data_IF_083414450142
#
_entry.id   IF_083414450142
#
_cell.length_a   1.000
_cell.length_b   1.000
_cell.length_c   1.000
_cell.angle_alpha   90.00
_cell.angle_beta   90.00
_cell.angle_gamma   90.00
#
_symmetry.space_group_name_H-M   'P 1'
#
loop_
_entity.id
_entity.type
_entity.pdbx_description
1 polymer ?
#
# COMPACT_ATOMS: atom_id res chain seq x y z
N UNK A 1 20.68 -4.23 15.42
CA UNK A 1 19.26 -3.13 15.20
C UNK A 1 18.25 -3.44 16.11
N UNK A 2 17.91 -2.25 16.98
CA UNK A 2 17.09 -2.15 18.02
C UNK A 2 15.50 -1.53 17.68
N UNK A 3 15.00 -2.17 17.96
CA UNK A 3 13.69 -2.30 17.68
C UNK A 3 12.93 -1.71 19.16
N UNK A 4 12.51 -0.57 19.16
CA UNK A 4 11.59 0.23 20.10
C UNK A 4 10.47 0.84 19.91
N UNK A 5 9.74 0.24 20.91
CA UNK A 5 8.42 0.65 20.69
C UNK A 5 8.10 2.14 21.51
N UNK A 6 7.16 3.26 21.05
CA UNK A 6 6.95 3.85 22.05
C UNK A 6 5.86 3.62 22.99
N UNK A 7 5.79 4.09 24.03
CA UNK A 7 5.26 3.70 25.26
C UNK A 7 4.86 4.94 26.13
N UNK A 8 5.55 5.94 25.61
CA UNK A 8 4.70 7.10 26.35
C UNK A 8 4.21 8.26 25.42
N UNK A 9 4.25 9.61 25.74
CA UNK A 9 4.61 10.43 25.17
C UNK A 9 5.94 11.27 25.10
N UNK A 10 5.74 11.69 23.47
CA UNK A 10 6.76 12.17 22.38
C UNK A 10 7.47 13.21 23.18
N UNK A 11 8.85 13.50 23.43
CA UNK A 11 9.68 14.72 24.34
C UNK A 11 10.83 14.08 23.46
N UNK A 12 11.58 15.54 23.17
CA UNK A 12 13.03 15.62 22.61
C UNK A 12 14.33 15.22 23.71
N UNK A 13 13.71 15.79 24.36
CA UNK A 13 15.13 16.04 25.89
C UNK A 13 14.73 14.48 26.64
N UNK A 14 14.17 13.49 26.22
CA UNK A 14 14.52 12.39 27.02
C UNK A 14 13.77 11.30 26.30
N UNK A 15 14.47 10.96 25.23
CA UNK A 15 14.00 9.49 24.49
C UNK A 15 13.79 7.83 25.23
N UNK A 16 14.89 8.12 26.36
CA UNK A 16 14.39 7.17 27.42
C UNK A 16 12.95 6.65 28.00
N UNK A 17 12.27 7.84 28.03
CA UNK A 17 10.87 8.23 29.13
C UNK A 17 10.49 7.27 28.44
N UNK A 18 10.03 8.02 26.74
CA UNK A 18 8.81 7.27 26.15
C UNK A 18 9.54 6.33 24.82
N UNK A 19 10.62 5.94 25.12
CA UNK A 19 11.04 4.70 23.97
C UNK A 19 11.31 3.59 24.90
N UNK A 20 10.67 2.08 24.98
CA UNK A 20 10.95 0.66 25.37
C UNK A 20 11.26 -0.07 24.29
N UNK A 21 13.37 -0.53 24.57
CA UNK A 21 13.29 -1.57 23.65
C UNK A 21 12.42 -2.61 23.75
N UNK A 22 12.11 -2.95 22.80
CA UNK A 22 11.29 -4.64 22.37
C UNK A 22 12.57 -5.55 22.69
N UNK A 23 13.03 -5.57 20.81
CA UNK A 23 14.31 -6.42 20.50
C UNK A 23 15.53 -5.92 20.23
N UNK A 24 16.15 -6.92 20.18
CA UNK A 24 17.48 -6.64 19.51
C UNK A 24 17.85 -7.42 18.36
N UNK A 25 18.17 -7.31 17.26
CA UNK A 25 18.36 -8.26 16.22
C UNK A 25 19.57 -7.78 15.40
N UNK A 26 20.61 -8.48 15.69
CA UNK A 26 21.92 -8.93 15.35
C UNK A 26 22.24 -8.50 13.75
N UNK A 27 22.92 -7.56 13.04
CA UNK A 27 22.50 -7.27 11.92
C UNK A 27 23.49 -8.87 11.46
N UNK A 28 24.36 -8.94 12.01
CA UNK A 28 24.76 -10.40 11.81
C UNK A 28 23.81 -11.81 10.90
N UNK A 29 22.77 -11.35 12.26
CA UNK A 29 21.60 -12.56 11.64
C UNK A 29 20.50 -11.86 10.07
N UNK A 30 21.15 -10.88 9.62
CA UNK A 30 19.98 -10.33 8.48
C UNK A 30 20.14 -10.79 7.56
N UNK A 31 19.36 -11.86 6.55
CA UNK A 31 19.77 -12.24 5.33
C UNK A 31 19.20 -11.44 3.96
N UNK A 32 17.86 -11.03 4.13
CA UNK A 32 17.49 -10.13 3.34
C UNK A 32 16.86 -9.15 3.51
N UNK A 33 16.87 -8.32 2.46
CA UNK A 33 15.92 -6.95 2.57
C UNK A 33 14.79 -7.26 1.30
N UNK A 34 13.68 -7.00 1.66
CA UNK A 34 12.31 -6.83 0.47
C UNK A 34 11.86 -5.32 0.63
N UNK A 35 11.44 -4.68 -0.51
CA UNK A 35 10.53 -3.93 -0.67
C UNK A 35 9.42 -4.47 -1.02
N UNK A 36 8.41 -4.21 -0.51
CA UNK A 36 6.96 -4.40 -1.41
C UNK A 36 6.62 -4.22 -2.24
N UNK A 37 5.35 -4.48 -2.85
CA UNK A 37 4.40 -3.71 -3.97
C UNK A 37 4.55 -2.27 -3.69
N UNK A 38 4.78 -1.40 -4.97
CA UNK A 38 4.66 0.33 -4.47
C UNK A 38 5.77 0.90 -3.54
N UNK A 39 6.82 -0.25 -3.24
CA UNK A 39 7.33 0.18 -2.69
C UNK A 39 7.39 0.89 -0.95
N UNK A 40 5.81 0.63 -0.70
CA UNK A 40 5.15 1.20 -0.01
C UNK A 40 5.48 0.55 1.68
N UNK A 41 6.25 -0.61 1.70
CA UNK A 41 6.65 -0.81 2.44
C UNK A 41 8.31 -2.09 2.76
N UNK A 42 8.72 -2.02 4.04
CA UNK A 42 10.33 -2.77 3.83
C UNK A 42 10.36 -4.26 4.57
N UNK A 43 10.59 -5.39 3.91
CA UNK A 43 10.39 -6.63 5.13
C UNK A 43 11.87 -6.66 5.15
N UNK A 44 12.59 -7.22 6.26
CA UNK A 44 13.98 -7.27 6.95
C UNK A 44 14.03 -8.50 7.51
N UNK A 45 14.34 -10.01 6.69
CA UNK A 45 14.12 -11.07 7.21
C UNK A 45 15.60 -11.61 7.79
N UNK A 46 15.37 -11.58 9.53
CA UNK A 46 16.71 -12.06 9.84
C UNK A 46 16.50 -13.70 10.07
N UNK A 47 16.14 -14.01 9.47
CA UNK A 47 15.72 -15.79 9.42
C UNK A 47 14.88 -16.45 9.98
N UNK A 48 14.57 -16.35 11.51
CA UNK A 48 13.64 -16.63 12.66
C UNK A 48 12.99 -15.60 12.81
N UNK A 49 13.48 -14.46 12.72
CA UNK A 49 12.57 -13.46 12.26
C UNK A 49 12.47 -12.44 11.22
N UNK A 50 10.64 -12.00 10.87
CA UNK A 50 10.58 -10.60 9.84
C UNK A 50 10.02 -9.90 10.35
N UNK A 51 10.92 -8.47 10.24
CA UNK A 51 10.10 -7.30 10.23
C UNK A 51 10.13 -6.69 8.92
N UNK A 52 8.54 -6.14 9.63
CA UNK A 52 7.83 -5.39 8.12
C UNK A 52 7.53 -4.14 8.80
N UNK A 53 8.38 -2.69 8.13
CA UNK A 53 8.17 -1.70 8.48
C UNK A 53 7.14 -0.96 7.23
N UNK A 54 6.36 -0.50 7.57
CA UNK A 54 5.06 -0.16 7.07
C UNK A 54 5.05 1.46 6.99
N UNK A 55 5.75 1.99 5.76
CA UNK A 55 5.94 3.51 5.53
C UNK A 55 4.73 4.25 5.04
N UNK A 56 4.10 3.32 4.01
CA UNK A 56 2.71 3.76 3.14
C UNK A 56 2.86 5.08 2.20
N UNK A 57 4.31 4.85 1.77
CA UNK A 57 4.67 6.12 0.62
C UNK A 57 6.42 5.70 0.19
N UNK A 58 6.18 5.36 -0.84
CA UNK A 58 7.46 4.88 -1.43
C UNK A 58 8.60 5.74 -1.74
N UNK A 59 8.65 7.00 -1.96
CA UNK A 59 9.83 7.97 -1.20
C UNK A 59 10.37 7.55 0.30
N UNK A 60 9.67 7.55 1.29
CA UNK A 60 9.86 7.20 2.78
C UNK A 60 10.30 6.13 2.70
N UNK A 61 10.11 4.75 2.00
CA UNK A 61 10.62 3.51 1.78
C UNK A 61 12.10 3.66 1.36
N UNK A 62 12.02 4.33 0.11
CA UNK A 62 13.30 4.03 -0.51
C UNK A 62 14.24 4.90 -0.07
N UNK A 63 13.65 5.74 0.95
CA UNK A 63 14.84 6.57 2.08
C UNK A 63 15.73 5.88 2.71
N UNK A 64 14.13 5.38 3.60
CA UNK A 64 14.48 4.13 4.68
C UNK A 64 15.50 3.48 4.30
N UNK A 65 15.33 2.49 3.17
CA UNK A 65 16.33 1.43 2.39
C UNK A 65 17.69 1.77 2.04
N UNK A 66 17.81 3.00 1.35
CA UNK A 66 18.76 3.75 0.68
C UNK A 66 20.05 3.97 2.48
N UNK A 67 19.21 4.84 3.18
CA UNK A 67 19.98 4.98 4.85
C UNK A 67 20.21 3.67 5.07
N UNK A 68 19.77 2.74 5.00
CA UNK A 68 19.77 1.55 6.15
C UNK A 68 20.75 0.14 5.24
N UNK A 69 20.95 0.82 3.95
CA UNK A 69 21.91 -0.25 2.81
C UNK A 69 23.15 0.51 3.26
N UNK A 70 23.18 1.98 3.12
CA UNK A 70 24.49 2.72 3.27
C UNK A 70 24.87 2.49 4.68
N UNK A 71 24.60 2.07 5.73
CA UNK A 71 24.87 1.45 7.43
C UNK A 71 25.31 0.51 7.01
N UNK A 72 24.68 -0.84 6.25
CA UNK A 72 25.44 -2.40 6.09
C UNK A 72 26.44 -1.95 4.93
N UNK A 73 26.44 -1.27 4.23
CA UNK A 73 27.53 -1.19 3.62
C UNK A 73 29.17 -0.61 4.26
N UNK A 74 29.02 0.30 4.98
CA UNK A 74 29.85 0.68 6.00
C UNK A 74 29.98 -0.27 7.26
N UNK A 75 29.16 -1.28 7.86
CA UNK A 75 29.22 -2.04 9.01
C UNK A 75 29.79 -3.51 7.94
N UNK A 76 29.51 -3.61 6.57
CA UNK A 76 30.14 -4.76 6.42
C UNK A 76 31.75 -4.32 6.00
N UNK A 77 32.34 -3.20 5.03
CA UNK A 77 33.76 -2.68 5.17
C UNK A 77 34.29 -3.22 6.32
N UNK A 78 34.05 -2.89 7.45
CA UNK A 78 34.48 -2.96 8.66
C UNK A 78 34.28 -4.64 8.96
N UNK A 79 34.06 -5.80 8.08
CA UNK A 79 34.30 -7.28 8.37
C UNK A 79 34.68 -8.06 7.12
N UNK A 80 34.29 -9.36 6.67
CA UNK A 80 34.43 -9.92 5.66
C UNK A 80 33.30 -10.38 4.99
N UNK A 81 32.05 -9.68 5.15
CA UNK A 81 30.71 -10.39 4.92
C UNK A 81 30.20 -9.51 3.41
N UNK A 82 29.65 -9.47 2.70
CA UNK A 82 29.11 -9.41 1.65
C UNK A 82 27.37 -8.91 2.12
N UNK A 83 26.76 -7.62 1.53
CA UNK A 83 25.86 -6.98 2.26
C UNK A 83 24.43 -7.69 2.05
N UNK A 84 23.54 -7.91 2.59
CA UNK A 84 22.18 -8.49 1.74
C UNK A 84 22.02 -7.53 0.90
N UNK A 85 21.37 -8.99 0.15
CA UNK A 85 20.70 -8.17 -1.14
C UNK A 85 19.15 -7.25 -1.11
N UNK A 86 19.09 -6.48 -1.65
CA UNK A 86 17.46 -5.50 -2.02
C UNK A 86 17.04 -6.12 -2.75
N UNK A 87 15.74 -6.67 -2.30
CA UNK A 87 14.95 -7.76 -3.50
C UNK A 87 13.91 -6.05 -3.46
N UNK A 88 14.39 -5.68 -4.80
CA UNK A 88 13.30 -4.53 -5.52
C UNK A 88 11.69 -5.14 -5.99
N UNK A 89 11.91 -6.22 -6.67
CA UNK A 89 10.42 -6.85 -7.14
C UNK A 89 10.03 -7.91 -6.66
N UNK A 90 9.15 -8.55 -5.81
CA UNK A 90 8.40 -9.26 -5.28
C UNK A 90 7.26 -9.80 -6.59
N UNK A 91 8.20 -10.86 -7.00
CA UNK A 91 6.82 -11.85 -8.25
C UNK A 91 6.40 -12.48 -7.55
N UNK A 92 6.53 -13.14 -6.56
CA UNK A 92 5.39 -13.77 -5.71
C UNK A 92 4.56 -12.58 -5.04
N UNK A 93 4.14 -11.61 -4.54
CA UNK A 93 3.59 -10.53 -4.20
C UNK A 93 2.47 -10.23 -5.67
N UNK A 94 3.17 -10.12 -6.60
CA UNK A 94 2.80 -9.85 -7.94
C UNK A 94 2.21 -10.59 -8.29
N UNK A 95 2.24 -11.93 -8.13
CA UNK A 95 1.09 -13.40 -9.24
C UNK A 95 -0.04 -12.91 -8.53
N UNK A 96 0.59 -13.39 -6.43
CA UNK A 96 -0.40 -12.94 -5.82
C UNK A 96 -1.70 -12.01 -6.15
N UNK A 97 -1.43 -10.82 -6.58
CA UNK A 97 -2.14 -9.43 -6.55
C UNK A 97 -2.74 -9.94 -7.75
N UNK A 98 -2.19 -10.16 -9.19
CA UNK A 98 -2.75 -10.81 -10.43
C UNK A 98 -4.07 -12.06 -10.51
N UNK A 99 -3.40 -13.13 -9.71
CA UNK A 99 -4.18 -14.00 -9.53
C UNK A 99 -5.71 -13.88 -8.60
N UNK A 100 -5.67 -12.79 -7.46
CA UNK A 100 -6.64 -12.39 -6.31
C UNK A 100 -7.13 -11.53 -6.88
N UNK A 101 -7.03 -10.34 -7.02
CA UNK A 101 -7.36 -9.21 -7.51
C UNK A 101 -7.87 -8.95 -9.13
N UNK A 102 -6.63 -8.72 -10.12
CA UNK A 102 -6.61 -8.50 -11.24
C UNK A 102 -7.50 -9.10 -12.62
N UNK A 103 -7.24 -10.65 -11.58
CA UNK A 103 -8.26 -11.27 -13.07
C UNK A 103 -9.11 -11.96 -11.95
N UNK A 104 -9.67 -11.46 -11.07
CA UNK A 104 -11.10 -11.97 -10.41
C UNK A 104 -11.95 -11.48 -11.20
N UNK A 105 -12.69 -12.51 -11.52
CA UNK A 105 -14.04 -12.33 -11.91
C UNK A 105 -15.67 -12.62 -11.00
N UNK A 106 -16.07 -12.00 -11.24
CA UNK A 106 -17.40 -12.28 -10.22
C UNK A 106 -18.68 -13.23 -10.60
N UNK A 107 -18.44 -13.60 -12.20
CA UNK A 107 -18.71 -14.46 -12.98
C UNK A 107 -18.17 -14.77 -14.15
N UNK A 108 -18.38 -16.27 -14.79
CA UNK A 108 -18.28 -16.69 -16.05
C UNK A 108 -18.14 -15.75 -17.24
N UNK A 109 -19.01 -14.84 -17.24
CA UNK A 109 -19.22 -13.40 -18.29
C UNK A 109 -18.23 -12.18 -18.79
N UNK A 110 -17.69 -11.86 -17.63
CA UNK A 110 -16.57 -11.08 -17.97
C UNK A 110 -15.63 -11.42 -18.89
N UNK A 111 -15.82 -11.35 -20.01
CA UNK A 111 -14.92 -11.52 -21.13
C UNK A 111 -13.94 -10.23 -21.64
N UNK A 112 -14.19 -8.88 -20.46
CA UNK A 112 -13.34 -7.65 -20.82
C UNK A 112 -11.61 -7.91 -20.86
N UNK A 113 -11.02 -7.35 -21.94
CA UNK A 113 -9.62 -7.57 -22.11
C UNK A 113 -8.75 -7.08 -20.62
N UNK A 114 -9.07 -7.50 -19.95
CA UNK A 114 -8.41 -7.00 -18.55
C UNK A 114 -6.88 -6.59 -18.48
N UNK A 115 -6.48 -5.71 -18.54
CA UNK A 115 -5.09 -5.19 -18.84
C UNK A 115 -4.60 -5.58 -17.45
N UNK A 116 -3.60 -6.46 -17.15
CA UNK A 116 -3.21 -7.13 -15.79
C UNK A 116 -2.21 -5.68 -15.60
N UNK A 117 -1.44 -5.15 -16.53
CA UNK A 117 -0.66 -4.33 -16.57
C UNK A 117 -0.71 -3.30 -14.92
N UNK A 118 0.55 -3.44 -13.99
CA UNK A 118 0.22 -2.04 -13.23
C UNK A 118 0.97 -0.63 -13.16
N UNK A 119 -0.35 -0.56 -13.17
CA UNK A 119 0.65 1.92 -13.36
C UNK A 119 1.10 2.11 -11.79
N UNK A 120 0.20 1.78 -10.54
CA UNK A 120 -0.01 2.06 -9.62
C UNK A 120 0.11 0.90 -8.54
N UNK A 121 0.65 0.80 -7.67
CA UNK A 121 -0.09 0.47 -6.14
C UNK A 121 0.34 1.14 -5.15
N UNK A 122 -0.63 1.29 -4.22
CA UNK A 122 -0.51 2.40 -3.06
C UNK A 122 -1.73 1.72 -1.73
N UNK A 123 -0.63 1.63 -0.56
CA UNK A 123 -1.07 1.38 0.48
C UNK A 123 -2.12 2.27 1.26
N UNK A 124 -3.42 2.68 1.77
CA UNK A 124 -3.99 3.90 1.46
C UNK A 124 -4.88 3.55 2.77
N UNK A 125 -6.04 4.56 3.28
CA UNK A 125 -7.26 4.27 4.21
C UNK A 125 -8.32 4.27 3.23
N UNK A 126 -9.54 3.83 3.24
CA UNK A 126 -10.91 4.23 2.24
C UNK A 126 -11.61 4.62 3.90
N UNK A 127 -12.58 5.75 3.82
CA UNK A 127 -13.28 5.97 4.40
C UNK A 127 -14.81 5.25 4.08
N UNK A 128 -15.26 4.36 5.41
CA UNK A 128 -16.13 3.81 5.44
C UNK A 128 -17.57 4.15 6.17
N UNK A 129 -18.73 4.14 6.05
CA UNK A 129 -19.72 4.76 7.25
C UNK A 129 -20.28 3.56 7.29
N UNK A 130 -20.33 3.25 8.78
CA UNK A 130 -20.95 2.18 9.23
C UNK A 130 -21.83 2.62 10.55
N UNK A 131 -22.90 2.07 10.58
CA UNK A 131 -23.72 3.00 11.37
C UNK A 131 -23.48 4.44 11.63
N UNK A 132 -23.17 5.07 11.32
CA UNK A 132 -23.76 6.52 10.87
C UNK A 132 -21.92 7.17 11.47
N UNK A 133 -21.12 6.38 12.03
CA UNK A 133 -20.07 6.59 12.15
C UNK A 133 -18.81 6.70 11.14
N UNK A 134 -17.96 7.67 11.29
CA UNK A 134 -17.48 7.42 9.84
C UNK A 134 -15.18 6.71 10.30
N UNK A 135 -15.45 5.88 10.01
CA UNK A 135 -14.34 5.00 10.06
C UNK A 135 -13.17 4.92 8.85
N UNK A 136 -11.74 5.09 9.10
CA UNK A 136 -11.08 4.79 8.18
C UNK A 136 -10.22 3.27 8.32
N UNK A 137 -10.70 2.55 7.19
CA UNK A 137 -10.26 0.94 7.16
C UNK A 137 -9.05 1.11 5.84
N UNK A 138 -8.25 0.73 6.71
CA UNK A 138 -7.08 0.25 5.81
C UNK A 138 -6.80 -0.54 4.36
N UNK A 139 -7.20 -0.08 3.45
CA UNK A 139 -6.81 -1.02 1.84
C UNK A 139 -5.68 -0.93 1.13
N UNK A 140 -5.56 -1.71 -0.18
CA UNK A 140 -4.84 -1.66 -1.08
C UNK A 140 -5.74 -1.01 -2.67
N UNK A 141 -4.95 0.15 -2.87
CA UNK A 141 -5.32 0.61 -3.97
C UNK A 141 -4.22 0.46 -5.00
N UNK A 142 -5.20 -0.34 -6.52
CA UNK A 142 -4.29 -0.71 -7.94
C UNK A 142 -5.03 -0.05 -9.13
N UNK A 143 -4.01 0.52 -9.38
CA UNK A 143 -4.18 0.94 -10.52
C UNK A 143 -3.70 0.45 -12.16
N UNK A 144 -4.57 -0.02 -12.89
CA UNK A 144 -4.00 -0.55 -14.30
C UNK A 144 -5.07 0.37 -15.39
N UNK A 145 -4.37 0.42 -16.72
CA UNK A 145 -4.47 1.10 -17.76
C UNK A 145 -6.32 0.94 -18.16
N UNK A 146 -6.81 -0.30 -17.94
CA UNK A 146 -8.10 -0.09 -17.98
C UNK A 146 -9.02 0.19 -16.58
N UNK A 147 -8.76 -0.38 -15.79
CA UNK A 147 -9.31 -0.39 -14.28
C UNK A 147 -8.61 -0.03 -12.51
N UNK A 148 -9.97 0.70 -11.79
CA UNK A 148 -9.14 0.60 -10.39
C UNK A 148 -9.68 -0.51 -10.03
N UNK A 149 -9.03 -0.78 -8.66
CA UNK A 149 -9.18 -2.04 -7.80
C UNK A 149 -8.85 -1.23 -6.51
N UNK A 150 -10.26 -2.09 -5.27
CA UNK A 150 -10.01 -2.10 -4.01
C UNK A 150 -9.27 -3.55 -3.79
N UNK A 151 -8.24 -3.65 -2.76
CA UNK A 151 -7.82 -4.76 -2.18
C UNK A 151 -7.99 -4.56 -0.49
N UNK A 152 -8.20 -5.52 0.22
CA UNK A 152 -7.98 -5.93 1.48
C UNK A 152 -6.58 -5.78 1.83
N UNK A 153 -6.28 -5.03 3.09
CA UNK A 153 -5.25 -4.88 3.64
C UNK A 153 -4.22 -5.94 3.68
N UNK A 154 -3.27 -6.07 2.60
CA UNK A 154 -2.34 -6.99 2.35
C UNK A 154 -1.07 -7.27 3.55
N UNK A 155 -0.94 -6.07 4.75
CA UNK A 155 -0.22 -6.10 5.70
C UNK A 155 -1.27 -7.20 6.85
N UNK A 156 -2.29 -6.85 6.62
CA UNK A 156 -3.19 -7.25 7.48
C UNK A 156 -3.09 -9.04 7.60
N UNK A 157 -3.41 -9.48 6.21
CA UNK A 157 -3.19 -10.36 5.33
C UNK A 157 -1.83 -11.26 6.05
N UNK A 158 -0.43 -10.71 5.58
CA UNK A 158 0.93 -10.97 5.92
C UNK A 158 1.01 -11.79 7.38
N UNK A 159 0.82 -10.69 8.32
CA UNK A 159 0.26 -10.89 9.94
C UNK A 159 -0.69 -11.83 10.44
N UNK A 160 -1.15 -12.59 9.88
CA UNK A 160 -1.96 -13.38 10.46
C UNK A 160 -1.54 -14.68 9.76
N UNK A 161 -0.79 -14.73 8.54
CA UNK A 161 -0.24 -15.52 7.59
C UNK A 161 0.71 -16.17 8.72
N UNK A 162 1.59 -15.03 9.32
CA UNK A 162 2.35 -15.41 10.31
C UNK A 162 2.29 -16.09 11.44
N UNK A 163 1.48 -15.77 12.34
CA UNK A 163 0.99 -16.49 13.12
C UNK A 163 0.53 -17.87 13.12
N UNK A 164 -0.30 -18.28 11.84
CA UNK A 164 -0.35 -19.43 11.88
C UNK A 164 0.78 -20.45 11.93
N UNK A 165 1.72 -20.20 11.52
CA UNK A 165 3.07 -20.96 11.02
C UNK A 165 3.76 -22.20 12.58
N UNK A 166 2.56 -21.43 13.70
CA UNK A 166 3.04 -22.39 15.04
C UNK A 166 1.87 -23.32 14.60
N UNK A 167 1.08 -23.67 14.16
CA UNK A 167 0.53 -24.89 13.71
C UNK A 167 1.00 -25.90 13.10
N UNK A 168 1.13 -27.30 13.65
CA UNK A 168 1.97 -28.41 12.60
C UNK A 168 1.08 -29.00 11.23
N UNK A 169 -0.04 -27.99 11.59
CA UNK A 169 -1.10 -28.40 9.95
C UNK A 169 -0.67 -27.39 9.02
N UNK A 170 -0.32 -27.68 7.88
CA UNK A 170 -0.47 -26.20 6.75
C UNK A 170 -1.67 -26.04 6.25
N UNK A 171 -2.27 -25.29 7.10
CA UNK A 171 -3.52 -24.47 5.96
C UNK A 171 -3.40 -24.20 4.43
N UNK A 172 -4.23 -24.26 3.54
CA UNK A 172 -3.59 -23.78 2.23
C UNK A 172 -3.51 -22.11 2.53
N UNK A 173 -2.42 -21.67 1.98
CA UNK A 173 -1.83 -20.43 1.83
C UNK A 173 -2.92 -19.50 1.46
N UNK A 174 -3.39 -19.03 2.63
CA UNK A 174 -4.44 -17.44 2.50
C UNK A 174 -3.77 -16.51 1.62
N UNK A 175 -4.26 -16.24 0.30
CA UNK A 175 -4.19 -15.19 -0.50
C UNK A 175 -3.64 -14.07 0.76
N UNK A 176 -2.29 -13.32 -0.05
CA UNK A 176 -2.08 -11.82 0.82
C UNK A 176 -2.93 -11.01 -0.12
N UNK A 177 -2.99 -10.82 -0.92
CA UNK A 177 -4.41 -10.53 -1.32
C UNK A 177 -5.62 -10.42 -1.51
N UNK A 178 -6.65 -9.95 -1.33
CA UNK A 178 -8.27 -9.94 -1.12
C UNK A 178 -9.60 -9.10 -1.60
N UNK A 179 -9.49 -9.35 -3.32
CA UNK A 179 -10.32 -8.43 -4.09
C UNK A 179 -11.51 -8.18 -3.08
N UNK A 180 -11.90 -6.59 -3.50
CA UNK A 180 -12.99 -6.26 -2.81
C UNK A 180 -13.92 -5.51 -3.48
N UNK A 181 -13.36 -4.57 -4.43
CA UNK A 181 -14.19 -3.62 -5.63
C UNK A 181 -13.49 -3.61 -7.20
N UNK A 182 -14.21 -3.37 -8.24
CA UNK A 182 -13.15 -2.39 -8.91
C UNK A 182 -14.33 -1.89 -9.79
N UNK A 183 -13.95 -0.54 -10.86
CA UNK A 183 -14.16 0.12 -11.41
C UNK A 183 -13.33 0.27 -12.58
N UNK A 184 -14.24 0.44 -14.06
CA UNK A 184 -13.45 0.54 -15.27
C UNK A 184 -13.11 2.11 -15.05
N UNK A 185 -12.05 2.42 -15.41
CA UNK A 185 -11.52 3.29 -15.93
C UNK A 185 -12.32 4.58 -16.30
N UNK A 186 -12.51 4.10 -17.04
CA UNK A 186 -13.63 4.98 -18.37
C UNK A 186 -15.29 5.14 -17.50
N UNK A 187 -15.41 4.70 -16.39
CA UNK A 187 -16.57 4.97 -15.28
C UNK A 187 -16.03 6.40 -14.49
N UNK A 188 -14.97 7.01 -14.87
CA UNK A 188 -14.33 7.24 -13.41
C UNK A 188 -15.00 9.08 -13.93
N UNK A 189 -15.52 9.97 -13.83
CA UNK A 189 -16.11 11.02 -14.31
C UNK A 189 -15.26 12.33 -13.38
N UNK A 190 -14.56 12.04 -12.23
CA UNK A 190 -14.41 13.57 -11.55
C UNK A 190 -13.29 12.79 -10.38
N UNK A 191 -12.68 13.78 -9.64
CA UNK A 191 -11.56 13.21 -8.65
C UNK A 191 -11.82 14.60 -7.63
N UNK A 192 -12.22 14.59 -6.47
CA UNK A 192 -12.00 15.87 -5.88
C UNK A 192 -11.51 15.81 -4.80
N UNK A 193 -10.33 16.77 -4.79
CA UNK A 193 -9.32 17.51 -3.81
C UNK A 193 -9.45 18.02 -2.57
N UNK A 194 -9.34 17.83 -1.17
CA UNK A 194 -9.87 18.80 -0.21
C UNK A 194 -8.89 19.59 0.10
N UNK A 195 -8.98 20.74 0.09
CA UNK A 195 -8.18 22.16 0.83
C UNK A 195 -7.75 21.66 2.11
N UNK A 196 -8.60 21.47 3.18
CA UNK A 196 -8.61 20.99 5.04
C UNK A 196 -7.97 20.03 4.90
N UNK A 197 -8.08 18.88 3.84
CA UNK A 197 -7.58 17.69 4.03
C UNK A 197 -6.80 17.07 2.89
N UNK A 198 -5.45 17.51 2.70
CA UNK A 198 -4.24 17.44 1.46
C UNK A 198 -3.94 16.22 1.49
N UNK A 199 -4.69 15.37 2.20
CA UNK A 199 -3.84 13.90 1.76
C UNK A 199 -4.98 13.31 1.12
N UNK A 200 -5.89 13.42 1.28
CA UNK A 200 -7.61 13.23 1.11
C UNK A 200 -7.97 13.25 -0.52
N UNK A 201 -8.89 12.25 -1.16
CA UNK A 201 -9.19 12.43 -2.59
C UNK A 201 -10.83 11.77 -2.50
N UNK A 202 -11.84 12.17 -3.24
CA UNK A 202 -12.85 11.56 -3.62
C UNK A 202 -13.05 11.25 -4.89
N UNK A 203 -13.25 9.81 -5.24
CA UNK A 203 -13.19 9.26 -6.76
C UNK A 203 -14.39 9.15 -7.16
N UNK A 204 -15.51 9.56 -8.10
CA UNK A 204 -16.58 9.61 -8.59
C UNK A 204 -16.71 8.27 -10.06
N UNK A 205 -17.81 7.43 -9.90
CA UNK A 205 -17.54 6.51 -10.55
C UNK A 205 -19.25 6.85 -11.29
N UNK A 206 -19.36 6.27 -12.50
CA UNK A 206 -21.05 6.18 -13.31
C UNK A 206 -21.10 5.67 -14.04
N UNK A 207 -21.25 3.99 -13.57
CA UNK A 207 -21.84 3.14 -14.16
C UNK A 207 -22.21 2.94 -15.71
N UNK A 208 -21.56 3.16 -16.88
CA UNK A 208 -23.14 3.76 -17.68
C UNK A 208 -23.98 2.55 -18.00
N UNK A 209 -23.92 1.44 -17.83
CA UNK A 209 -24.73 0.28 -18.27
C UNK A 209 -26.22 0.52 -16.99
N UNK A 210 -25.59 0.95 -16.15
CA UNK A 210 -26.80 0.58 -14.61
C UNK A 210 -27.01 1.94 -14.10
N UNK A 211 -26.38 2.95 -14.60
CA UNK A 211 -26.36 4.38 -14.13
C UNK A 211 -26.22 4.39 -12.52
N UNK A 212 -25.48 3.60 -12.14
CA UNK A 212 -25.20 3.87 -11.06
C UNK A 212 -24.48 4.68 -10.25
N UNK A 213 -23.81 5.29 -9.45
CA UNK A 213 -23.12 6.59 -8.75
C UNK A 213 -22.48 5.62 -7.44
N UNK A 214 -20.88 5.68 -7.82
CA UNK A 214 -20.09 4.99 -6.71
C UNK A 214 -19.13 6.18 -6.53
N UNK A 215 -18.87 6.17 -5.09
CA UNK A 215 -18.10 7.65 -4.49
C UNK A 215 -16.80 6.46 -3.68
N UNK A 216 -15.65 6.49 -3.86
CA UNK A 216 -14.63 6.44 -3.15
C UNK A 216 -13.61 7.40 -2.36
N UNK A 217 -13.53 7.27 -1.25
CA UNK A 217 -13.14 8.50 -0.14
C UNK A 217 -12.00 7.88 0.06
N UNK A 218 -10.89 8.42 -0.11
CA UNK A 218 -9.72 7.76 0.12
C UNK A 218 -8.64 8.77 0.73
N UNK A 219 -8.07 8.21 2.21
CA UNK A 219 -6.68 8.98 2.21
C UNK A 219 -5.18 8.23 2.51
N UNK A 220 -4.41 9.07 1.95
CA UNK A 220 -3.24 8.64 1.27
C UNK A 220 -2.43 9.36 3.25
N UNK A 221 -1.23 8.52 2.73
CA UNK A 221 -0.69 8.89 3.69
C UNK A 221 0.44 10.10 3.28
N UNK A 222 0.64 10.93 2.23
CA UNK A 222 1.10 11.72 2.20
C UNK A 222 0.79 12.60 0.95
N UNK A 223 0.57 14.03 0.82
CA UNK A 223 0.53 15.04 -0.55
C UNK A 223 0.93 14.59 -1.25
N UNK A 224 2.05 13.82 -1.53
CA UNK A 224 2.80 13.64 -2.68
C UNK A 224 2.40 12.04 -3.36
N UNK A 225 1.98 11.32 -2.46
CA UNK A 225 1.75 10.00 -2.67
C UNK A 225 -0.30 10.19 -3.31
N UNK A 226 -0.86 11.15 -2.91
CA UNK A 226 -1.85 11.72 -3.54
C UNK A 226 -1.93 12.16 -4.92
N UNK A 227 -0.80 12.81 -4.94
CA UNK A 227 -0.49 13.75 -6.41
C UNK A 227 0.14 12.47 -7.60
N UNK A 228 0.58 11.70 -7.51
CA UNK A 228 0.93 10.83 -7.70
C UNK A 228 -0.25 9.43 -8.30
N UNK A 229 -1.06 9.02 -7.24
CA UNK A 229 -2.49 8.82 -7.85
C UNK A 229 -3.29 9.29 -8.47
N UNK A 230 -3.70 10.65 -8.66
CA UNK A 230 -4.29 11.44 -9.47
C UNK A 230 -3.79 11.23 -11.02
N UNK A 231 -2.07 11.53 -10.96
CA UNK A 231 -1.17 11.67 -12.29
C UNK A 231 -1.31 10.45 -12.80
N UNK A 232 -1.12 8.94 -12.02
CA UNK A 232 -1.35 7.85 -12.57
C UNK A 232 -2.69 7.52 -13.26
N UNK A 233 -3.89 7.98 -12.37
CA UNK A 233 -5.27 8.14 -13.19
C UNK A 233 -5.17 8.98 -14.29
N UNK A 234 -5.36 10.02 -13.90
CA UNK A 234 -5.72 11.17 -15.14
C UNK A 234 -4.93 10.89 -16.25
N UNK A 235 -3.26 10.82 -16.43
CA UNK A 235 -2.67 10.62 -17.58
C UNK A 235 -3.34 9.37 -18.92
N UNK A 236 -3.34 7.88 -17.96
CA UNK A 236 -4.01 6.59 -18.64
C UNK A 236 -5.35 7.19 -19.28
N UNK A 237 -6.12 7.90 -17.90
CA UNK A 237 -7.31 8.26 -18.47
C UNK A 237 -7.65 9.48 -19.74
N UNK A 238 -6.72 10.44 -20.09
CA UNK A 238 -7.23 11.60 -20.78
C UNK A 238 -6.43 11.08 -21.75
N UNK A 239 -5.75 10.39 -22.18
CA UNK A 239 -4.92 10.13 -23.32
C UNK A 239 -5.78 8.87 -23.86
N UNK A 240 -6.69 7.95 -23.43
CA UNK A 240 -8.12 7.18 -23.89
C UNK A 240 -8.97 8.19 -24.06
N UNK A 241 -9.27 9.22 -23.87
CA UNK A 241 -10.74 10.30 -24.01
C UNK A 241 -10.33 11.14 -24.89
N UNK A 242 -8.89 11.71 -24.59
CA UNK A 242 -8.38 13.03 -25.38
C UNK A 242 -9.19 14.34 -24.91
N UNK A 243 -9.53 14.29 -23.75
CA UNK A 243 -9.62 15.39 -22.77
C UNK A 243 -9.67 15.39 -21.61
N UNK A 244 -9.09 16.60 -20.78
CA UNK A 244 -8.98 16.84 -19.24
C UNK A 244 -9.97 15.92 -18.46
N UNK A 245 -9.39 15.11 -17.79
CA UNK A 245 -10.22 14.82 -16.38
C UNK A 245 -10.40 15.23 -15.25
N UNK A 246 -11.45 15.78 -15.11
CA UNK A 246 -12.38 17.02 -13.94
C UNK A 246 -11.22 16.52 -12.49
N UNK A 247 -10.60 16.96 -12.22
CA UNK A 247 -10.55 17.31 -10.89
C UNK A 247 -10.52 18.36 -10.09
N UNK A 248 -11.50 18.52 -9.08
CA UNK A 248 -11.96 19.60 -8.47
C UNK A 248 -11.49 20.05 -6.61
N UNK A 249 -11.45 21.10 -6.76
CA UNK A 249 -10.69 21.05 -5.21
C UNK A 249 -11.90 22.03 -4.32
N UNK A 250 -12.71 21.10 -3.55
CA UNK A 250 -13.14 21.22 -2.87
C UNK A 250 -12.58 21.85 -1.36
N UNK A 251 -13.55 22.84 -0.84
CA UNK A 251 -14.02 23.49 0.58
C UNK A 251 -14.72 22.92 1.64
N UNK A 252 -13.83 22.40 2.52
CA UNK A 252 -15.16 21.09 3.06
C UNK A 252 -15.87 22.04 3.75
N UNK A 253 -16.93 21.78 3.71
CA UNK A 253 -18.22 22.47 4.38
C UNK A 253 -18.36 21.85 6.02
N UNK A 254 -17.65 22.97 6.88
CA UNK A 254 -17.30 23.23 8.19
C UNK A 254 -18.54 22.76 8.93
N UNK A 255 -18.94 21.23 9.26
CA UNK A 255 -19.29 21.09 10.15
C UNK A 255 -19.10 21.08 11.78
#
# INVERSE_FOLDING_TARGET
MYVLRIAGKQSIDYPEKWLKMVQQLPLSTLRGIQLGLGCQLVKLDFGNVCLIALLRDDARSQNFTTQFTAVLQEWVFHGTRTPPAVMTENRAELTDLTQNVLLYTDSDTDTDDVDTTLIMFVMCHQETTLAGECHLVPVDLVVTPSHVYLAADSVGCCLVAASDRSSKKSPPQKAQFVFKARHKLLDLTSIDLFKTAPTKASLHFVDECSQEETIWCVTMETKSSLQSLVSSISQPWEQQFGVELQVNVCVDSGS
#
